data_IF_614427600407
#
_entry.id   IF_614427600407
#
_cell.length_a   1.000
_cell.length_b   1.000
_cell.length_c   1.000
_cell.angle_alpha   90.00
_cell.angle_beta   90.00
_cell.angle_gamma   90.00
#
_symmetry.space_group_name_H-M   'P 1'
#
loop_
_entity.id
_entity.type
_entity.pdbx_description
1 polymer ?
#
# COMPACT_ATOMS: atom_id res chain seq x y z
N UNK A 1 -31.28 5.44 32.60
CA UNK A 1 -31.96 4.77 31.45
C UNK A 1 -31.47 6.16 30.27
N UNK A 2 -31.86 7.39 29.84
CA UNK A 2 -31.58 7.93 28.85
C UNK A 2 -30.13 8.77 29.08
N UNK A 3 -29.26 8.48 30.34
CA UNK A 3 -27.55 8.83 29.66
C UNK A 3 -26.94 7.83 29.12
N UNK A 4 -26.92 6.50 29.24
CA UNK A 4 -26.24 5.40 28.96
C UNK A 4 -26.72 5.57 27.28
N UNK A 5 -27.63 6.06 26.65
CA UNK A 5 -28.03 6.13 25.52
C UNK A 5 -27.43 7.24 24.85
N UNK A 6 -26.88 7.86 25.58
CA UNK A 6 -26.45 9.53 25.14
C UNK A 6 -24.72 9.26 24.85
N UNK A 7 -24.23 8.08 26.45
CA UNK A 7 -22.49 8.20 26.24
C UNK A 7 -22.61 7.06 25.25
N UNK A 8 -23.42 5.84 24.68
CA UNK A 8 -23.22 5.03 23.92
C UNK A 8 -23.08 5.74 22.32
N UNK A 9 -23.95 6.87 21.71
CA UNK A 9 -24.24 7.39 20.79
C UNK A 9 -22.82 8.59 20.49
N UNK A 10 -22.10 8.57 21.45
CA UNK A 10 -20.74 9.82 21.64
C UNK A 10 -19.76 9.10 21.18
N UNK A 11 -19.18 7.66 21.16
CA UNK A 11 -18.48 6.93 21.51
C UNK A 11 -18.24 6.04 19.92
N UNK A 12 -19.36 5.95 19.49
CA UNK A 12 -19.91 5.27 18.35
C UNK A 12 -19.48 6.44 17.15
N UNK A 13 -19.94 7.67 17.23
CA UNK A 13 -19.51 9.03 16.36
C UNK A 13 -18.23 9.40 16.37
N UNK A 14 -17.32 9.24 17.72
CA UNK A 14 -15.97 9.55 17.13
C UNK A 14 -15.18 8.15 17.31
N UNK A 15 -15.68 6.85 17.33
CA UNK A 15 -14.93 5.81 16.21
C UNK A 15 -15.27 5.79 14.43
N UNK A 16 -16.42 6.29 14.70
CA UNK A 16 -17.25 6.34 12.75
C UNK A 16 -16.08 7.66 12.00
N UNK A 17 -15.90 8.92 12.79
CA UNK A 17 -15.34 10.13 12.10
C UNK A 17 -14.02 9.76 12.21
N UNK A 18 -13.27 8.74 13.30
CA UNK A 18 -11.98 8.60 12.77
C UNK A 18 -11.78 7.82 11.47
N UNK A 19 -12.45 6.97 10.71
CA UNK A 19 -12.21 6.49 10.25
C UNK A 19 -12.64 6.72 8.66
N UNK A 20 -13.91 8.16 8.43
CA UNK A 20 -14.23 8.79 7.44
C UNK A 20 -13.57 9.88 7.75
N UNK A 21 -12.61 10.28 7.88
CA UNK A 21 -10.96 11.52 8.03
C UNK A 21 -9.70 10.68 7.01
N UNK A 22 -9.82 8.98 7.43
CA UNK A 22 -8.45 9.03 6.79
C UNK A 22 -8.75 9.50 5.24
N UNK A 23 -7.48 9.76 4.81
CA UNK A 23 -7.73 10.61 3.76
C UNK A 23 -7.59 9.34 2.49
N UNK A 24 -8.53 9.43 1.28
CA UNK A 24 -8.11 8.03 0.17
C UNK A 24 -7.21 8.21 0.35
N UNK A 25 -6.80 6.38 0.20
CA UNK A 25 -5.40 6.18 0.01
C UNK A 25 -5.20 6.26 -1.13
N UNK A 26 -5.12 7.22 -2.11
CA UNK A 26 -4.36 7.99 -2.61
C UNK A 26 -3.40 8.10 -3.10
N UNK A 27 -3.07 6.05 -2.93
CA UNK A 27 -1.66 5.51 -3.48
C UNK A 27 -1.36 6.05 -4.15
N UNK A 28 -0.37 6.83 -5.05
CA UNK A 28 -0.09 7.37 -6.39
C UNK A 28 0.74 5.81 -6.76
N UNK A 29 -0.34 5.01 -7.66
CA UNK A 29 -0.01 4.32 -8.36
C UNK A 29 -0.04 4.19 -9.88
N UNK A 30 1.43 3.46 -9.84
CA UNK A 30 1.42 3.55 -11.56
C UNK A 30 1.08 1.78 -11.83
N UNK A 31 0.97 1.60 -13.28
CA UNK A 31 0.04 0.84 -13.62
C UNK A 31 1.09 0.12 -15.51
N UNK A 32 1.12 -0.72 -15.13
CA UNK A 32 1.85 -0.91 -16.43
C UNK A 32 3.24 -1.30 -16.82
N UNK A 33 3.64 -1.62 -17.74
CA UNK A 33 5.07 -1.68 -17.84
C UNK A 33 5.90 -3.00 -17.23
N UNK A 34 6.86 -2.65 -16.68
CA UNK A 34 7.67 -4.67 -15.74
C UNK A 34 6.92 -5.13 -14.73
N UNK A 35 5.63 -4.56 -14.01
CA UNK A 35 4.92 -4.81 -13.40
C UNK A 35 3.17 -4.69 -13.60
N UNK A 36 2.25 -5.03 -12.78
CA UNK A 36 0.78 -5.40 -12.73
C UNK A 36 0.61 -3.79 -12.82
N UNK A 37 1.43 -3.79 -10.76
CA UNK A 37 0.71 -2.17 -10.14
C UNK A 37 1.82 -1.53 -9.61
N UNK A 38 2.41 -0.79 -9.15
CA UNK A 38 3.18 -0.06 -8.55
C UNK A 38 2.32 0.91 -7.55
N UNK A 39 1.76 1.10 -5.91
CA UNK A 39 1.63 2.03 -5.51
C UNK A 39 2.17 2.07 -4.12
N UNK A 40 2.55 3.60 -3.94
CA UNK A 40 3.16 3.79 -2.55
C UNK A 40 2.01 4.18 -1.43
N UNK A 41 2.78 3.78 -0.06
CA UNK A 41 1.68 4.14 0.78
C UNK A 41 1.67 5.46 1.29
N UNK A 42 1.11 5.80 2.60
CA UNK A 42 1.84 6.84 3.45
C UNK A 42 2.56 7.25 3.48
N UNK A 43 3.19 8.58 3.75
CA UNK A 43 4.90 8.87 4.33
C UNK A 43 4.72 8.22 6.26
N UNK A 44 5.77 7.68 6.23
CA UNK A 44 5.70 7.53 7.74
C UNK A 44 6.13 8.33 8.59
N UNK A 45 6.31 9.17 9.84
CA UNK A 45 7.02 10.59 10.89
C UNK A 45 8.73 10.47 10.54
N UNK A 46 9.54 9.58 10.17
CA UNK A 46 10.29 9.14 9.69
C UNK A 46 10.86 9.57 8.16
N UNK A 47 9.88 9.86 7.49
CA UNK A 47 10.22 9.67 6.33
C UNK A 47 10.10 8.35 5.18
N UNK A 48 9.71 7.67 5.59
CA UNK A 48 9.92 6.32 4.91
C UNK A 48 8.52 6.32 4.17
N UNK A 49 7.91 5.32 3.67
CA UNK A 49 6.93 5.25 2.98
C UNK A 49 7.31 3.75 2.46
N UNK A 50 5.62 3.08 2.61
CA UNK A 50 5.48 0.90 1.91
C UNK A 50 5.35 1.44 0.53
N UNK A 51 6.46 0.73 -0.61
CA UNK A 51 6.12 0.87 -2.20
C UNK A 51 5.77 -1.04 -2.18
N UNK A 52 4.51 -1.22 -2.81
CA UNK A 52 3.99 -2.28 -3.15
C UNK A 52 3.99 -2.45 -4.91
N UNK A 53 4.69 -3.79 -5.09
CA UNK A 53 4.80 -4.06 -6.58
C UNK A 53 3.62 -5.20 -6.75
N UNK A 54 3.26 -5.51 -7.51
CA UNK A 54 2.24 -6.70 -8.36
C UNK A 54 3.53 -7.27 -9.47
N UNK A 55 3.50 -8.46 -9.39
CA UNK A 55 4.23 -8.87 -10.25
C UNK A 55 4.12 -9.93 -10.98
N UNK A 56 4.58 -11.18 -11.44
CA UNK A 56 3.81 -12.45 -12.05
C UNK A 56 4.81 -13.50 -11.51
N UNK A 57 4.23 -14.15 -10.82
CA UNK A 57 5.18 -15.17 -10.12
C UNK A 57 5.03 -16.39 -11.54
N UNK A 58 5.80 -16.95 -11.68
CA UNK A 58 6.04 -18.40 -12.03
C UNK A 58 5.37 -19.18 -11.43
N UNK A 59 4.57 -20.20 -11.85
CA UNK A 59 4.37 -21.53 -11.03
C UNK A 59 4.51 -22.79 -11.57
N UNK A 60 5.19 -23.57 -11.61
CA UNK A 60 5.12 -24.75 -12.90
C UNK A 60 4.10 -25.61 -11.78
N UNK A 61 3.28 -26.15 -12.87
CA UNK A 61 2.43 -27.67 -12.82
C UNK A 61 2.19 -28.25 -13.55
N UNK A 62 2.51 -29.68 -13.23
CA UNK A 62 2.77 -30.56 -13.83
C UNK A 62 3.53 -30.63 -15.43
N UNK A 63 2.92 -30.48 -16.69
CA UNK A 63 3.74 -30.64 -17.68
C UNK A 63 3.38 -28.84 -18.31
N UNK A 64 3.33 -28.14 -17.30
CA UNK A 64 2.67 -27.19 -17.94
C UNK A 64 2.92 -25.35 -17.00
N UNK A 65 2.80 -24.75 -17.15
CA UNK A 65 3.00 -23.72 -15.94
C UNK A 65 1.52 -22.45 -16.31
N UNK A 66 1.82 -21.85 -15.17
CA UNK A 66 0.74 -20.49 -15.16
C UNK A 66 1.47 -19.20 -14.69
N UNK A 67 0.92 -18.25 -14.75
CA UNK A 67 1.62 -16.96 -14.08
C UNK A 67 0.80 -16.47 -12.81
N UNK A 68 0.77 -16.45 -11.73
CA UNK A 68 -0.32 -15.90 -10.39
C UNK A 68 0.41 -14.48 -10.27
N UNK A 69 -0.35 -13.57 -9.97
CA UNK A 69 -0.38 -12.00 -9.68
C UNK A 69 0.35 -12.36 -8.06
N UNK A 70 1.12 -12.25 -8.25
CA UNK A 70 1.93 -11.81 -6.32
C UNK A 70 2.55 -10.42 -5.88
N UNK A 71 1.97 -9.98 -5.00
CA UNK A 71 2.24 -8.55 -4.33
C UNK A 71 3.15 -8.84 -3.37
N UNK A 72 4.65 -7.90 -3.81
CA UNK A 72 5.43 -7.86 -2.69
C UNK A 72 5.68 -6.19 -2.21
N UNK A 73 6.06 -6.16 -1.12
CA UNK A 73 6.10 -4.43 -0.25
C UNK A 73 6.98 -4.40 0.03
N UNK A 74 7.66 -3.51 0.47
CA UNK A 74 8.83 -3.25 0.80
C UNK A 74 9.08 -1.90 1.40
N UNK A 75 9.81 -1.37 2.39
CA UNK A 75 10.32 0.07 3.04
C UNK A 75 11.14 0.67 1.88
N UNK A 76 10.49 2.36 1.41
CA UNK A 76 11.18 3.31 0.25
C UNK A 76 11.46 4.16 1.51
N UNK A 77 12.52 5.07 1.07
CA UNK A 77 12.73 6.65 1.95
C UNK A 77 13.83 6.19 2.27
N UNK A 78 14.48 7.14 3.26
CA UNK A 78 16.04 7.34 4.13
C UNK A 78 16.04 6.32 4.53
N UNK A 79 17.62 5.45 4.22
CA UNK A 79 18.45 4.74 5.02
C UNK A 79 17.63 3.00 4.32
N UNK A 80 17.01 3.25 3.13
CA UNK A 80 16.57 2.11 2.07
C UNK A 80 17.21 2.24 1.09
N UNK A 81 17.80 1.60 0.64
CA UNK A 81 18.82 1.19 -0.38
C UNK A 81 18.33 -0.25 -1.87
N UNK A 82 17.92 0.03 -2.82
CA UNK A 82 17.64 -1.26 -3.94
C UNK A 82 18.55 -1.05 -5.24
N UNK A 83 20.04 -1.01 -5.13
CA UNK A 83 20.87 -0.54 -6.48
C UNK A 83 20.66 -1.58 -7.33
N UNK A 84 19.80 -2.55 -7.33
CA UNK A 84 19.97 -3.63 -8.32
C UNK A 84 18.40 -4.25 -8.55
N UNK A 85 17.35 -3.51 -7.84
CA UNK A 85 16.06 -3.53 -8.06
C UNK A 85 15.28 -1.89 -8.77
N UNK A 86 15.11 -1.78 -9.63
CA UNK A 86 15.04 -0.71 -10.73
C UNK A 86 13.14 -1.03 -10.79
N UNK A 87 12.60 -1.95 -10.99
CA UNK A 87 11.63 -2.68 -11.21
C UNK A 87 10.57 -2.32 -10.08
N UNK A 88 11.41 -2.43 -8.72
CA UNK A 88 11.02 -2.05 -7.60
C UNK A 88 11.05 -0.30 -7.52
N UNK A 89 12.32 0.02 -7.24
CA UNK A 89 13.14 1.09 -6.80
C UNK A 89 12.55 2.50 -7.45
N UNK A 90 12.43 2.43 -8.56
CA UNK A 90 12.06 3.58 -9.77
C UNK A 90 11.01 3.58 -9.99
N UNK A 91 10.33 4.92 -10.01
CA UNK A 91 10.79 6.36 -9.20
C UNK A 91 11.72 6.05 -8.20
N UNK A 92 12.33 6.65 -7.85
CA UNK A 92 13.14 6.55 -6.29
C UNK A 92 12.30 7.05 -5.26
N UNK A 93 11.84 8.15 -5.65
CA UNK A 93 10.80 9.11 -4.96
C UNK A 93 9.59 8.57 -5.14
N UNK A 94 8.80 9.04 -3.72
CA UNK A 94 7.10 8.37 -3.72
C UNK A 94 6.36 9.25 -4.74
N UNK A 95 5.65 8.15 -5.39
CA UNK A 95 4.67 8.07 -6.44
C UNK A 95 3.33 8.93 -6.01
N UNK A 96 2.93 10.37 -6.29
CA UNK A 96 2.06 10.95 -6.20
C UNK A 96 1.23 10.74 -7.30
N UNK A 97 -0.14 11.24 -6.96
CA UNK A 97 -1.43 11.07 -7.71
C UNK A 97 -1.15 12.10 -8.45
#
# INVERSE_FOLDING_TARGET
>A
MKLCIIGGLAVVLLAGGLTATAPPASAGCLYGGPVISKCDGPIQPDGTWERCVGVFQYVPSGLSSHLVPVKRCDVMGPGHEYPFDFVFADPPTRIND
#
